data_IF_898152015801
#
_entry.id   IF_898152015801
#
_cell.length_a   1.000
_cell.length_b   1.000
_cell.length_c   1.000
_cell.angle_alpha   90.00
_cell.angle_beta   90.00
_cell.angle_gamma   90.00
#
_symmetry.space_group_name_H-M   'P 1'
#
loop_
_entity.id
_entity.type
_entity.pdbx_description
1 polymer ?
#
# COMPACT_ATOMS: atom_id res chain seq x y z
N UNK A 1 -4.90 -6.41 16.64
CA UNK A 1 -5.28 -6.62 15.35
C UNK A 1 -4.70 -5.52 14.51
N UNK A 2 -3.97 -6.04 13.35
CA UNK A 2 -3.98 -5.13 12.23
C UNK A 2 -4.74 -5.06 11.19
N UNK A 3 -5.15 -3.96 10.93
CA UNK A 3 -6.56 -3.10 9.79
C UNK A 3 -5.88 -2.91 8.84
N UNK A 4 -4.95 -2.59 8.21
CA UNK A 4 -4.74 -2.46 6.63
C UNK A 4 -5.69 -3.02 5.94
N UNK A 5 -5.89 -2.84 4.93
CA UNK A 5 -6.65 -3.08 3.17
C UNK A 5 -5.65 -2.86 2.58
N UNK A 6 -4.93 -4.49 1.70
CA UNK A 6 -4.04 -4.12 0.40
C UNK A 6 -4.92 -5.42 -0.27
N UNK A 7 -5.39 -4.65 -1.41
CA UNK A 7 -5.57 -5.64 -2.61
C UNK A 7 -4.48 -6.77 -2.88
N UNK A 8 -5.27 -7.63 -3.40
CA UNK A 8 -4.41 -9.15 -3.75
C UNK A 8 -3.54 -8.59 -5.07
N UNK A 9 -4.75 -7.76 -5.93
CA UNK A 9 -4.23 -7.19 -6.99
C UNK A 9 -3.28 -6.15 -7.24
N UNK A 10 -2.60 -5.49 -5.73
CA UNK A 10 -1.49 -4.68 -5.62
C UNK A 10 -0.01 -5.07 -5.63
N UNK A 11 0.66 -4.16 -6.76
CA UNK A 11 1.97 -4.64 -6.81
C UNK A 11 3.15 -4.22 -5.55
N UNK A 12 3.18 -4.70 -4.52
CA UNK A 12 4.08 -4.70 -3.59
C UNK A 12 5.42 -4.94 -3.75
N UNK A 13 6.60 -3.89 -3.80
CA UNK A 13 8.12 -4.07 -3.38
C UNK A 13 8.69 -4.62 -2.12
N UNK A 14 9.70 -4.28 -2.35
CA UNK A 14 10.50 -5.11 -1.06
C UNK A 14 11.13 -3.98 -0.25
N UNK A 15 10.84 -4.47 0.75
CA UNK A 15 10.88 -3.83 2.40
C UNK A 15 10.04 -2.47 2.17
N UNK A 16 8.68 -3.04 1.70
CA UNK A 16 7.72 -1.91 2.21
C UNK A 16 7.24 -2.47 3.44
N UNK A 17 6.95 -1.20 3.79
CA UNK A 17 6.13 -0.82 4.80
C UNK A 17 4.58 -0.25 5.33
N UNK A 18 3.63 -0.54 5.60
CA UNK A 18 2.36 -0.57 5.24
C UNK A 18 1.91 -0.49 6.67
N UNK A 19 1.53 0.60 7.75
CA UNK A 19 1.22 0.74 9.13
C UNK A 19 -0.89 0.54 8.84
N UNK A 20 -0.90 0.73 10.07
CA UNK A 20 -2.11 0.51 10.56
C UNK A 20 -3.49 1.72 9.44
N UNK A 21 -4.89 0.84 9.55
CA UNK A 21 -5.57 1.34 8.80
C UNK A 21 -5.35 2.05 7.47
N UNK A 22 -4.31 1.82 6.76
CA UNK A 22 -4.04 2.17 5.43
C UNK A 22 -4.64 1.19 4.47
N UNK A 23 -5.34 2.08 3.33
CA UNK A 23 -5.97 1.43 2.18
C UNK A 23 -5.19 1.57 1.33
N UNK A 24 -4.75 -0.01 0.37
CA UNK A 24 -4.52 0.16 -1.05
C UNK A 24 -5.27 -0.77 -2.14
N UNK A 25 -5.95 0.68 -3.14
CA UNK A 25 -6.87 -0.49 -3.85
C UNK A 25 -6.11 -1.45 -5.03
N UNK A 26 -6.79 -1.65 -6.21
CA UNK A 26 -6.65 -2.51 -7.15
C UNK A 26 -5.47 -1.72 -7.97
N UNK A 27 -4.72 -2.56 -8.75
CA UNK A 27 -3.51 -2.10 -9.51
C UNK A 27 -2.65 -0.69 -8.92
N UNK A 28 -2.80 -1.04 -7.50
CA UNK A 28 -1.73 -0.12 -7.23
C UNK A 28 -0.09 -0.45 -7.38
N UNK A 29 0.91 0.18 -7.51
CA UNK A 29 2.37 -0.45 -7.53
C UNK A 29 2.86 0.54 -6.29
N UNK A 30 3.59 -0.48 -5.12
CA UNK A 30 4.46 0.62 -5.07
C UNK A 30 5.77 -0.16 -4.85
N UNK A 31 7.10 0.89 -5.00
CA UNK A 31 8.56 0.35 -5.33
C UNK A 31 8.91 -0.17 -4.12
N UNK A 32 10.17 -0.28 -4.06
CA UNK A 32 10.87 -0.84 -3.46
C UNK A 32 11.24 0.41 -2.28
N UNK A 33 11.25 -0.12 -0.66
CA UNK A 33 12.02 0.86 0.50
C UNK A 33 10.85 1.88 1.07
N UNK A 34 9.50 1.69 0.15
CA UNK A 34 8.11 2.62 0.46
C UNK A 34 7.87 2.72 1.79
N UNK A 35 7.13 3.53 2.05
CA UNK A 35 6.66 3.19 4.21
C UNK A 35 5.61 4.27 3.70
N UNK A 36 4.49 3.45 3.86
CA UNK A 36 3.27 4.04 3.52
C UNK A 36 2.60 4.29 5.09
N UNK A 37 2.13 5.73 5.80
CA UNK A 37 1.88 5.78 7.01
C UNK A 37 0.24 5.34 7.28
N UNK A 38 -0.07 5.46 8.54
CA UNK A 38 -1.58 4.95 9.09
C UNK A 38 -2.45 5.67 8.74
N UNK A 39 -3.68 5.49 8.23
CA UNK A 39 -4.78 6.05 7.96
C UNK A 39 -4.67 6.69 6.58
N UNK A 40 -3.23 6.60 5.28
CA UNK A 40 -3.75 6.32 4.38
C UNK A 40 -4.87 5.93 3.40
N UNK A 41 -4.97 6.20 2.48
CA UNK A 41 -5.70 5.87 1.30
C UNK A 41 -5.09 5.72 0.13
N UNK A 42 -4.75 4.76 -0.57
CA UNK A 42 -4.00 4.97 -1.79
C UNK A 42 -5.23 4.34 -2.86
N UNK A 43 -5.51 4.88 -3.32
CA UNK A 43 -6.81 4.79 -4.45
C UNK A 43 -6.45 3.84 -5.74
N UNK A 44 -7.19 3.56 -6.88
CA UNK A 44 -6.90 2.68 -8.00
C UNK A 44 -5.90 3.22 -8.80
N UNK A 45 -5.21 2.56 -9.79
CA UNK A 45 -3.80 2.30 -10.81
C UNK A 45 -3.26 3.50 -10.32
N UNK A 46 -3.08 3.52 -9.00
CA UNK A 46 -1.84 4.56 -8.63
C UNK A 46 -0.42 4.06 -8.20
N UNK A 47 0.61 4.43 -8.84
CA UNK A 47 2.24 4.07 -8.63
C UNK A 47 3.11 5.32 -7.56
N UNK A 48 3.59 4.52 -6.58
CA UNK A 48 4.47 5.41 -5.80
C UNK A 48 5.90 4.33 -6.12
N UNK A 49 6.78 5.60 -6.21
CA UNK A 49 8.48 5.12 -6.58
C UNK A 49 9.13 5.21 -4.82
#
# INVERSE_FOLDING_TARGET
MVTNFISEKAIIGKNVQIWHFSYVGDNVEIGDNVKIGSLAHIDYDVKIG
#
